data_IF_988519055711
#
_entry.id   IF_988519055711
#
_cell.length_a   1.000
_cell.length_b   1.000
_cell.length_c   1.000
_cell.angle_alpha   90.00
_cell.angle_beta   90.00
_cell.angle_gamma   90.00
#
_symmetry.space_group_name_H-M   'P 1'
#
loop_
_entity.id
_entity.type
_entity.pdbx_description
1 polymer ?
2 non-polymer ?
3 water ?
#
# COMPACT_ATOMS: atom_id res chain seq x y z
N UNK A 4 -13.25 -0.14 -11.62
CA UNK A 4 -13.02 -0.20 -13.08
C UNK A 4 -11.53 -0.01 -13.31
N UNK A 5 -10.74 -0.97 -13.82
CA UNK A 5 -9.30 -0.79 -13.87
C UNK A 5 -8.88 0.37 -14.79
N UNK A 6 -9.66 0.68 -15.82
CA UNK A 6 -9.27 1.81 -16.68
C UNK A 6 -9.70 3.17 -16.15
N UNK A 7 -10.37 3.19 -15.00
CA UNK A 7 -10.74 4.48 -14.40
C UNK A 7 -9.57 5.03 -13.56
N UNK A 8 -9.18 6.25 -13.89
CA UNK A 8 -8.09 6.97 -13.24
C UNK A 8 -8.63 8.32 -12.78
N UNK A 9 -8.96 8.37 -11.51
CA UNK A 9 -9.57 9.54 -10.88
C UNK A 9 -8.49 10.55 -10.53
N UNK A 10 -8.89 11.77 -10.26
CA UNK A 10 -8.02 12.81 -9.73
C UNK A 10 -6.83 13.10 -10.62
N UNK A 11 -6.95 12.81 -11.93
CA UNK A 11 -5.95 13.27 -12.87
C UNK A 11 -6.66 14.15 -13.91
N UNK A 12 -5.96 15.17 -14.37
CA UNK A 12 -6.53 16.15 -15.26
C UNK A 12 -6.66 15.63 -16.69
N UNK A 13 -7.38 16.38 -17.51
CA UNK A 13 -7.41 16.08 -18.95
C UNK A 13 -6.01 16.04 -19.54
N UNK A 14 -5.20 17.04 -19.23
CA UNK A 14 -3.85 17.14 -19.79
C UNK A 14 -3.02 15.92 -19.46
N UNK A 15 -3.07 15.52 -18.18
CA UNK A 15 -2.32 14.34 -17.75
C UNK A 15 -2.84 13.10 -18.43
N UNK A 16 -4.16 12.88 -18.46
CA UNK A 16 -4.71 11.68 -19.09
C UNK A 16 -4.43 11.65 -20.58
N UNK A 17 -4.50 12.79 -21.28
CA UNK A 17 -4.20 12.77 -22.72
C UNK A 17 -2.73 12.50 -22.98
N UNK A 18 -1.84 13.08 -22.15
CA UNK A 18 -0.41 12.79 -22.38
C UNK A 18 -0.12 11.31 -22.17
N UNK A 19 -0.77 10.71 -21.18
CA UNK A 19 -0.55 9.28 -20.95
C UNK A 19 -1.02 8.47 -22.14
N UNK A 20 -2.24 8.75 -22.65
CA UNK A 20 -2.73 8.01 -23.83
C UNK A 20 -1.80 8.17 -25.04
N UNK A 21 -1.42 9.43 -25.29
CA UNK A 21 -0.55 9.65 -26.44
C UNK A 21 0.77 8.91 -26.31
N UNK A 22 1.26 8.75 -25.08
CA UNK A 22 2.53 8.06 -24.91
C UNK A 22 2.44 6.62 -25.37
N UNK A 23 1.24 6.00 -25.19
CA UNK A 23 1.15 4.62 -25.64
C UNK A 23 1.29 4.48 -27.14
N UNK A 24 0.89 5.46 -27.92
CA UNK A 24 1.03 5.35 -29.37
C UNK A 24 0.25 4.21 -29.95
N UNK A 25 -0.79 3.70 -29.33
CA UNK A 25 -1.55 2.58 -29.86
C UNK A 25 -3.01 2.96 -30.14
N UNK A 26 -3.40 2.70 -31.38
CA UNK A 26 -4.81 2.95 -31.73
C UNK A 26 -5.70 2.05 -30.88
N UNK A 27 -6.70 2.64 -30.24
CA UNK A 27 -7.59 1.89 -29.39
C UNK A 27 -7.17 1.82 -27.93
N UNK A 28 -6.05 2.48 -27.59
CA UNK A 28 -5.76 2.67 -26.17
C UNK A 28 -6.85 3.55 -25.56
N UNK A 29 -7.23 3.25 -24.32
CA UNK A 29 -8.29 4.07 -23.73
C UNK A 29 -8.19 4.12 -22.23
N UNK A 30 -8.83 5.15 -21.69
CA UNK A 30 -8.99 5.27 -20.24
C UNK A 30 -10.30 6.01 -19.96
N UNK A 31 -10.67 5.97 -18.68
CA UNK A 31 -11.81 6.75 -18.19
C UNK A 31 -11.29 7.73 -17.15
N UNK A 32 -11.64 9.02 -17.26
CA UNK A 32 -11.18 10.00 -16.28
C UNK A 32 -12.37 10.84 -15.84
N UNK A 33 -12.15 11.60 -14.79
CA UNK A 33 -13.15 12.53 -14.33
C UNK A 33 -13.38 13.70 -15.29
N UNK A 34 -14.62 14.09 -15.56
CA UNK A 34 -14.79 15.34 -16.29
C UNK A 34 -14.36 16.55 -15.47
N UNK A 35 -13.60 17.45 -16.10
CA UNK A 35 -13.26 18.72 -15.45
C UNK A 35 -14.31 19.80 -15.75
N UNK A 36 -15.24 19.49 -16.66
CA UNK A 36 -16.28 20.47 -16.99
C UNK A 36 -17.55 20.28 -16.19
N UNK A 37 -17.90 19.02 -15.91
CA UNK A 37 -19.12 18.72 -15.16
C UNK A 37 -18.83 17.70 -14.07
N UNK A 38 -18.80 18.13 -12.81
CA UNK A 38 -18.59 17.21 -11.69
C UNK A 38 -19.62 16.07 -11.79
N UNK A 39 -19.08 14.87 -11.62
CA UNK A 39 -19.94 13.68 -11.58
C UNK A 39 -20.05 12.94 -12.88
N UNK A 40 -19.55 13.54 -13.95
CA UNK A 40 -19.55 12.91 -15.25
C UNK A 40 -18.12 12.43 -15.49
N UNK A 41 -18.01 11.45 -16.41
CA UNK A 41 -16.71 10.88 -16.77
C UNK A 41 -16.45 11.10 -18.25
N UNK A 42 -15.18 10.97 -18.62
CA UNK A 42 -14.75 11.08 -20.02
C UNK A 42 -14.07 9.79 -20.42
N UNK A 43 -14.65 9.13 -21.43
CA UNK A 43 -14.03 7.96 -22.03
C UNK A 43 -13.12 8.48 -23.13
N UNK A 44 -11.83 8.24 -23.00
CA UNK A 44 -10.84 8.85 -23.89
C UNK A 44 -10.13 7.75 -24.67
N UNK A 45 -10.11 7.85 -25.99
CA UNK A 45 -9.62 6.83 -26.90
C UNK A 45 -8.62 7.48 -27.85
N UNK A 46 -7.48 6.80 -28.04
CA UNK A 46 -6.49 7.23 -28.99
C UNK A 46 -6.77 6.62 -30.36
N UNK A 47 -6.70 7.49 -31.36
CA UNK A 47 -6.83 7.01 -32.75
C UNK A 47 -6.02 7.88 -33.67
N UNK A 48 -5.07 7.29 -34.37
CA UNK A 48 -4.25 8.00 -35.37
C UNK A 48 -3.71 9.29 -34.78
N UNK A 49 -3.16 9.23 -33.57
CA UNK A 49 -2.44 10.34 -32.97
C UNK A 49 -3.30 11.38 -32.30
N UNK A 50 -4.63 11.19 -32.26
CA UNK A 50 -5.51 12.18 -31.60
C UNK A 50 -6.36 11.48 -30.55
N UNK A 51 -6.77 12.27 -29.56
CA UNK A 51 -7.62 11.71 -28.51
C UNK A 51 -9.08 12.07 -28.82
N UNK A 52 -9.93 11.07 -28.77
CA UNK A 52 -11.39 11.25 -28.93
C UNK A 52 -12.04 11.06 -27.57
N UNK A 53 -12.86 12.01 -27.16
CA UNK A 53 -13.45 12.00 -25.81
C UNK A 53 -14.96 11.92 -25.85
N UNK A 54 -15.52 10.98 -25.12
CA UNK A 54 -16.97 10.76 -25.09
C UNK A 54 -17.43 10.86 -23.66
N UNK A 55 -18.48 11.65 -23.42
CA UNK A 55 -18.97 11.77 -22.03
C UNK A 55 -19.70 10.52 -21.61
N UNK A 56 -19.43 10.09 -20.40
CA UNK A 56 -20.06 8.90 -19.81
C UNK A 56 -20.69 9.34 -18.50
N UNK A 57 -21.98 9.04 -18.37
CA UNK A 57 -22.59 9.45 -17.08
C UNK A 57 -23.55 8.39 -16.58
N UNK A 58 -23.83 8.53 -15.30
CA UNK A 58 -24.77 7.63 -14.65
C UNK A 58 -26.06 8.41 -14.39
N UNK A 59 -27.22 7.80 -14.65
CA UNK A 59 -28.50 8.44 -14.36
C UNK A 59 -28.91 8.29 -12.89
N UNK A 60 -30.05 8.93 -12.62
CA UNK A 60 -30.64 8.89 -11.29
C UNK A 60 -31.03 7.48 -10.88
N UNK A 61 -31.19 6.61 -11.88
CA UNK A 61 -31.55 5.26 -11.54
C UNK A 61 -30.37 4.29 -11.42
N UNK A 62 -29.16 4.79 -11.62
CA UNK A 62 -27.97 3.97 -11.53
C UNK A 62 -27.46 3.51 -12.88
N UNK A 63 -28.25 3.71 -13.95
CA UNK A 63 -27.82 3.23 -15.26
C UNK A 63 -26.72 4.14 -15.81
N UNK A 64 -26.01 3.63 -16.79
CA UNK A 64 -24.85 4.26 -17.41
C UNK A 64 -25.03 4.40 -18.91
N UNK A 65 -24.59 5.48 -19.52
CA UNK A 65 -24.61 5.57 -20.99
C UNK A 65 -23.48 6.49 -21.43
N UNK A 66 -23.12 6.41 -22.69
CA UNK A 66 -22.13 7.27 -23.31
C UNK A 66 -22.78 8.11 -24.40
N UNK A 67 -22.37 9.36 -24.49
CA UNK A 67 -22.77 10.18 -25.62
C UNK A 67 -21.83 9.91 -26.80
N UNK A 68 -22.36 9.44 -27.92
CA UNK A 68 -21.56 9.00 -29.06
C UNK A 68 -21.92 9.81 -30.30
N UNK A 69 -21.63 9.30 -31.48
CA UNK A 69 -22.00 9.96 -32.73
C UNK A 69 -23.52 10.11 -32.79
N UNK A 70 -24.01 11.21 -33.34
CA UNK A 70 -25.46 11.44 -33.47
C UNK A 70 -26.10 10.34 -34.32
N UNK A 71 -27.39 10.12 -34.16
CA UNK A 71 -28.02 9.08 -34.97
C UNK A 71 -27.77 7.68 -34.42
N UNK A 72 -26.86 7.58 -33.47
CA UNK A 72 -26.63 6.30 -32.82
C UNK A 72 -27.64 6.08 -31.70
N UNK A 73 -28.25 4.90 -31.72
CA UNK A 73 -29.20 4.54 -30.68
C UNK A 73 -28.48 4.55 -29.34
N UNK A 74 -28.95 5.29 -28.36
CA UNK A 74 -28.19 5.35 -27.11
C UNK A 74 -28.47 4.13 -26.24
N UNK A 75 -27.38 3.46 -25.85
CA UNK A 75 -27.49 2.29 -25.03
C UNK A 75 -27.25 2.60 -23.56
N UNK A 76 -28.08 1.99 -22.74
CA UNK A 76 -27.97 2.10 -21.27
C UNK A 76 -27.57 0.74 -20.69
N UNK A 77 -26.75 0.82 -19.66
CA UNK A 77 -26.21 -0.37 -19.01
C UNK A 77 -26.43 -0.28 -17.50
N UNK A 78 -26.67 -1.40 -16.84
CA UNK A 78 -26.72 -1.35 -15.39
C UNK A 78 -25.38 -0.96 -14.77
N UNK A 79 -24.29 -1.40 -15.40
CA UNK A 79 -22.96 -1.32 -14.79
C UNK A 79 -21.98 -0.74 -15.80
N UNK A 80 -21.13 0.13 -15.28
CA UNK A 80 -20.14 0.77 -16.15
C UNK A 80 -19.19 -0.25 -16.74
N UNK A 81 -18.87 -1.33 -16.00
CA UNK A 81 -17.96 -2.32 -16.61
C UNK A 81 -18.57 -2.92 -17.86
N UNK A 82 -19.91 -2.97 -17.89
CA UNK A 82 -20.59 -3.64 -19.03
C UNK A 82 -20.68 -2.66 -20.20
N UNK A 83 -20.78 -1.38 -19.85
CA UNK A 83 -20.68 -0.36 -20.91
C UNK A 83 -19.33 -0.45 -21.61
N UNK A 84 -18.25 -0.47 -20.79
CA UNK A 84 -16.91 -0.58 -21.37
C UNK A 84 -16.78 -1.81 -22.23
N UNK A 85 -17.23 -2.96 -21.72
CA UNK A 85 -17.15 -4.16 -22.58
C UNK A 85 -17.93 -3.98 -23.88
N UNK A 86 -19.08 -3.34 -23.82
CA UNK A 86 -19.91 -3.17 -25.02
C UNK A 86 -19.17 -2.36 -26.08
N UNK A 87 -18.42 -1.36 -25.63
CA UNK A 87 -17.70 -0.49 -26.55
C UNK A 87 -16.39 -1.10 -27.03
N UNK A 88 -16.07 -2.33 -26.67
CA UNK A 88 -14.98 -3.06 -27.29
C UNK A 88 -15.46 -3.72 -28.56
N UNK A 89 -16.77 -3.71 -28.80
CA UNK A 89 -17.30 -4.34 -30.03
C UNK A 89 -17.44 -3.32 -31.15
N UNK A 90 -17.54 -3.79 -32.39
CA UNK A 90 -17.60 -2.79 -33.49
C UNK A 90 -18.96 -2.08 -33.51
N UNK A 91 -18.96 -0.94 -34.18
CA UNK A 91 -20.16 -0.18 -34.57
C UNK A 91 -21.01 0.30 -33.41
N UNK A 92 -20.37 1.00 -32.49
CA UNK A 92 -21.03 1.46 -31.27
C UNK A 92 -21.13 2.98 -31.24
N UNK A 93 -20.57 3.64 -32.25
CA UNK A 93 -20.66 5.10 -32.33
C UNK A 93 -19.42 5.84 -31.91
N UNK A 94 -18.33 5.11 -31.63
CA UNK A 94 -17.07 5.81 -31.33
C UNK A 94 -16.09 5.55 -32.48
N UNK A 95 -14.96 6.26 -32.46
CA UNK A 95 -14.10 6.32 -33.64
C UNK A 95 -13.43 4.98 -33.92
N UNK A 96 -13.11 4.24 -32.89
CA UNK A 96 -12.54 2.89 -33.01
C UNK A 96 -12.95 2.12 -31.78
N UNK A 97 -13.17 0.83 -31.84
CA UNK A 97 -13.51 0.11 -30.58
C UNK A 97 -12.39 0.18 -29.58
N UNK A 98 -12.78 0.16 -28.29
CA UNK A 98 -11.85 0.11 -27.17
C UNK A 98 -11.04 -1.17 -27.26
N UNK A 99 -9.72 -1.07 -27.22
CA UNK A 99 -8.91 -2.26 -27.37
C UNK A 99 -7.79 -2.44 -26.36
N UNK A 100 -7.09 -1.37 -25.95
CA UNK A 100 -5.92 -1.51 -25.09
C UNK A 100 -6.12 -0.68 -23.82
N UNK A 101 -6.64 -1.30 -22.78
CA UNK A 101 -6.97 -0.52 -21.56
C UNK A 101 -5.70 0.00 -20.89
N UNK A 102 -5.71 1.28 -20.50
CA UNK A 102 -4.63 1.81 -19.68
C UNK A 102 -5.07 1.59 -18.22
N UNK A 103 -4.38 0.65 -17.55
CA UNK A 103 -4.77 0.24 -16.22
C UNK A 103 -3.86 0.71 -15.08
N UNK A 104 -2.69 1.23 -15.46
CA UNK A 104 -1.71 1.68 -14.48
C UNK A 104 -0.62 2.51 -15.14
N UNK B 4 3.32 25.28 -5.64
CA UNK B 4 3.51 23.87 -6.07
C UNK B 4 2.18 23.20 -6.27
N UNK B 5 1.76 22.87 -7.49
CA UNK B 5 0.41 22.39 -7.70
C UNK B 5 0.10 21.07 -7.03
N UNK B 6 1.10 20.19 -6.82
CA UNK B 6 0.78 18.92 -6.16
C UNK B 6 0.89 18.99 -4.63
N UNK B 7 1.16 20.16 -4.09
CA UNK B 7 1.20 20.26 -2.64
C UNK B 7 -0.21 20.44 -2.04
N UNK B 8 -0.52 19.59 -1.09
CA UNK B 8 -1.79 19.61 -0.40
C UNK B 8 -1.48 19.71 1.10
N UNK B 9 -1.61 20.93 1.61
CA UNK B 9 -1.35 21.17 3.03
C UNK B 9 -2.55 20.73 3.87
N UNK B 10 -2.30 20.53 5.16
CA UNK B 10 -3.34 20.27 6.13
C UNK B 10 -3.81 18.84 6.01
N UNK B 11 -3.86 18.19 4.87
CA UNK B 11 -4.49 16.88 4.76
C UNK B 11 -3.62 15.79 5.41
N UNK B 12 -4.31 14.71 5.81
CA UNK B 12 -3.64 13.62 6.51
C UNK B 12 -2.95 12.65 5.57
N UNK B 13 -2.13 11.78 6.14
CA UNK B 13 -1.54 10.71 5.36
C UNK B 13 -2.62 9.85 4.71
N UNK B 14 -3.67 9.54 5.46
CA UNK B 14 -4.73 8.69 4.90
C UNK B 14 -5.41 9.36 3.73
N UNK B 15 -5.66 10.66 3.82
CA UNK B 15 -6.30 11.35 2.69
C UNK B 15 -5.40 11.33 1.47
N UNK B 16 -4.11 11.59 1.68
CA UNK B 16 -3.13 11.53 0.61
C UNK B 16 -3.12 10.17 -0.02
N UNK B 17 -3.12 9.12 0.77
CA UNK B 17 -3.04 7.77 0.18
C UNK B 17 -4.30 7.48 -0.61
N UNK B 18 -5.45 7.91 -0.09
CA UNK B 18 -6.69 7.67 -0.84
C UNK B 18 -6.69 8.39 -2.17
N UNK B 19 -6.15 9.61 -2.19
CA UNK B 19 -6.09 10.35 -3.45
C UNK B 19 -5.23 9.61 -4.48
N UNK B 20 -4.05 9.16 -4.03
CA UNK B 20 -3.17 8.46 -4.96
C UNK B 20 -3.86 7.18 -5.45
N UNK B 21 -4.45 6.42 -4.54
CA UNK B 21 -5.11 5.16 -4.94
C UNK B 21 -6.25 5.45 -5.92
N UNK B 22 -6.95 6.58 -5.78
CA UNK B 22 -8.02 6.90 -6.71
C UNK B 22 -7.50 7.07 -8.13
N UNK B 23 -6.24 7.54 -8.26
CA UNK B 23 -5.70 7.66 -9.62
C UNK B 23 -5.45 6.29 -10.24
N UNK B 24 -5.11 5.25 -9.48
CA UNK B 24 -4.80 3.96 -10.06
C UNK B 24 -3.64 4.00 -11.05
N UNK B 25 -2.69 4.91 -10.95
CA UNK B 25 -1.58 4.96 -11.90
C UNK B 25 -0.23 4.87 -11.19
N UNK B 26 0.64 4.03 -11.76
CA UNK B 26 2.02 3.98 -11.28
C UNK B 26 2.73 5.29 -11.55
N UNK B 27 3.27 5.91 -10.50
CA UNK B 27 3.99 7.18 -10.73
C UNK B 27 3.06 8.36 -10.42
N UNK B 28 1.83 8.17 -9.96
CA UNK B 28 1.05 9.29 -9.42
C UNK B 28 1.73 9.84 -8.18
N UNK B 29 1.66 11.15 -7.96
CA UNK B 29 2.34 11.67 -6.78
C UNK B 29 1.70 12.94 -6.28
N UNK B 30 2.04 13.22 -5.01
CA UNK B 30 1.62 14.47 -4.40
C UNK B 30 2.64 14.82 -3.32
N UNK B 31 2.51 16.03 -2.81
CA UNK B 31 3.29 16.45 -1.66
C UNK B 31 2.33 16.80 -0.52
N UNK B 32 2.63 16.37 0.70
CA UNK B 32 1.79 16.70 1.82
C UNK B 32 2.68 17.01 3.02
N UNK B 33 2.04 17.44 4.11
CA UNK B 33 2.71 17.72 5.37
C UNK B 33 3.03 16.44 6.09
N UNK B 34 4.23 16.38 6.70
CA UNK B 34 4.48 15.26 7.60
C UNK B 34 3.62 15.31 8.87
N UNK B 35 3.02 14.20 9.23
CA UNK B 35 2.33 14.12 10.50
C UNK B 35 3.32 13.77 11.62
N UNK B 36 4.48 13.24 11.29
CA UNK B 36 5.43 12.82 12.31
C UNK B 36 6.38 13.91 12.78
N UNK B 37 6.80 14.79 11.86
CA UNK B 37 7.81 15.80 12.17
C UNK B 37 7.32 17.13 11.64
N UNK B 38 6.89 18.06 12.49
CA UNK B 38 6.39 19.35 11.99
C UNK B 38 7.39 20.11 11.12
N UNK B 39 6.91 20.70 10.03
CA UNK B 39 7.78 21.45 9.12
C UNK B 39 8.41 20.60 8.03
N UNK B 40 8.38 19.28 8.11
CA UNK B 40 8.81 18.35 7.07
C UNK B 40 7.65 18.04 6.15
N UNK B 41 7.95 17.74 4.90
CA UNK B 41 6.92 17.33 3.96
C UNK B 41 7.16 15.89 3.55
N UNK B 42 6.17 15.35 2.88
CA UNK B 42 6.27 13.97 2.36
C UNK B 42 5.94 13.94 0.90
N UNK B 43 6.87 13.47 0.07
CA UNK B 43 6.62 13.23 -1.34
C UNK B 43 6.11 11.81 -1.43
N UNK B 44 4.86 11.68 -1.88
CA UNK B 44 4.18 10.39 -1.82
C UNK B 44 3.90 9.90 -3.23
N UNK B 45 4.31 8.70 -3.57
CA UNK B 45 4.25 8.14 -4.92
C UNK B 45 3.59 6.77 -4.93
N UNK B 46 2.68 6.55 -5.89
CA UNK B 46 1.99 5.29 -5.98
C UNK B 46 2.80 4.37 -6.93
N UNK B 47 3.00 3.12 -6.53
CA UNK B 47 3.62 2.17 -7.45
C UNK B 47 3.11 0.80 -7.14
N UNK B 48 2.47 0.19 -8.15
CA UNK B 48 1.95 -1.19 -8.01
C UNK B 48 1.09 -1.35 -6.77
N UNK B 49 0.25 -0.32 -6.51
CA UNK B 49 -0.78 -0.42 -5.49
C UNK B 49 -0.31 0.04 -4.11
N UNK B 50 0.96 0.40 -3.97
CA UNK B 50 1.59 0.77 -2.73
C UNK B 50 2.05 2.23 -2.76
N UNK B 51 1.92 2.89 -1.62
CA UNK B 51 2.38 4.29 -1.56
C UNK B 51 3.77 4.29 -0.92
N UNK B 52 4.67 5.01 -1.55
CA UNK B 52 6.04 5.21 -1.11
C UNK B 52 6.15 6.64 -0.65
N UNK B 53 6.71 6.82 0.54
CA UNK B 53 6.78 8.14 1.12
C UNK B 53 8.22 8.57 1.34
N UNK B 54 8.59 9.69 0.77
CA UNK B 54 9.93 10.21 0.90
C UNK B 54 9.91 11.55 1.61
N UNK B 55 10.67 11.68 2.70
CA UNK B 55 10.62 12.95 3.44
C UNK B 55 11.39 14.00 2.64
N UNK B 56 10.78 15.18 2.52
CA UNK B 56 11.31 16.37 1.88
C UNK B 56 11.43 17.44 2.94
N UNK B 57 12.65 17.97 3.13
CA UNK B 57 12.79 18.76 4.38
C UNK B 57 13.98 19.64 4.58
N UNK B 65 15.64 19.17 0.04
CA UNK B 65 16.08 17.88 -0.50
C UNK B 65 15.16 16.77 -0.03
N UNK B 66 15.20 15.65 -0.73
CA UNK B 66 14.44 14.46 -0.43
C UNK B 66 15.39 13.40 0.13
N UNK B 67 14.88 12.68 1.10
CA UNK B 67 15.58 11.52 1.69
C UNK B 67 15.28 10.36 0.78
N UNK B 68 16.26 9.80 0.07
CA UNK B 68 16.00 8.68 -0.84
C UNK B 68 16.82 7.46 -0.50
N UNK B 69 17.00 6.54 -1.46
CA UNK B 69 17.77 5.34 -1.10
C UNK B 69 19.21 5.73 -0.77
N UNK B 70 19.73 5.10 0.27
CA UNK B 70 21.13 5.22 0.61
C UNK B 70 22.03 4.81 -0.55
N UNK B 71 23.12 5.54 -0.68
CA UNK B 71 24.02 5.29 -1.80
C UNK B 71 23.69 6.32 -2.86
N UNK B 72 22.54 6.99 -2.73
CA UNK B 72 22.29 8.02 -3.74
C UNK B 72 22.85 9.38 -3.29
N UNK B 73 23.51 9.98 -4.28
CA UNK B 73 24.08 11.32 -4.16
C UNK B 73 22.95 12.30 -3.86
N UNK B 74 22.92 12.84 -2.65
CA UNK B 74 21.78 13.70 -2.33
C UNK B 74 21.84 15.03 -3.09
N UNK B 75 20.71 15.35 -3.72
CA UNK B 75 20.61 16.61 -4.43
C UNK B 75 19.79 17.62 -3.63
N UNK B 76 20.16 18.87 -3.90
CA UNK B 76 19.52 19.95 -3.14
C UNK B 76 19.02 20.99 -4.15
N UNK B 77 17.89 21.55 -3.81
CA UNK B 77 17.22 22.43 -4.74
C UNK B 77 16.79 23.69 -3.99
N UNK B 78 16.92 24.82 -4.68
CA UNK B 78 16.41 26.08 -4.14
C UNK B 78 14.89 26.03 -4.07
N UNK B 79 14.30 25.38 -5.07
CA UNK B 79 12.86 25.46 -5.27
C UNK B 79 12.25 24.08 -5.22
N UNK B 80 11.12 23.91 -4.54
CA UNK B 80 10.59 22.54 -4.51
C UNK B 80 10.16 22.17 -5.93
N UNK B 81 9.75 23.13 -6.75
CA UNK B 81 9.30 22.78 -8.11
C UNK B 81 10.44 22.18 -8.89
N UNK B 82 11.71 22.56 -8.64
CA UNK B 82 12.85 21.96 -9.32
C UNK B 82 13.23 20.61 -8.76
N UNK B 83 13.01 20.37 -7.48
CA UNK B 83 13.12 19.03 -6.91
C UNK B 83 12.12 18.10 -7.58
N UNK B 84 10.85 18.55 -7.67
CA UNK B 84 9.83 17.71 -8.32
C UNK B 84 10.27 17.39 -9.76
N UNK B 85 10.75 18.38 -10.53
CA UNK B 85 11.16 18.14 -11.91
C UNK B 85 12.30 17.12 -11.98
N UNK B 86 13.27 17.26 -11.06
CA UNK B 86 14.40 16.31 -11.10
C UNK B 86 13.95 14.87 -10.90
N UNK B 87 12.94 14.68 -10.04
CA UNK B 87 12.49 13.34 -9.71
C UNK B 87 11.51 12.77 -10.73
N UNK B 88 11.28 13.49 -11.82
CA UNK B 88 10.60 12.96 -12.98
C UNK B 88 11.55 12.16 -13.88
N UNK B 89 12.84 12.12 -13.60
CA UNK B 89 13.81 11.31 -14.37
C UNK B 89 14.20 10.04 -13.63
N UNK B 90 14.65 8.96 -14.28
CA UNK B 90 15.08 7.76 -13.54
C UNK B 90 16.40 7.96 -12.78
N UNK B 91 16.67 6.98 -11.95
CA UNK B 91 17.93 6.83 -11.24
C UNK B 91 18.15 7.99 -10.27
N UNK B 92 17.07 8.47 -9.67
CA UNK B 92 17.20 9.50 -8.63
C UNK B 92 17.02 8.94 -7.24
N UNK B 93 16.83 7.64 -7.10
CA UNK B 93 16.75 7.07 -5.76
C UNK B 93 15.37 6.81 -5.23
N UNK B 94 14.32 7.01 -6.05
CA UNK B 94 12.97 6.64 -5.63
C UNK B 94 12.50 5.44 -6.47
N UNK B 95 11.39 4.82 -6.09
CA UNK B 95 11.07 3.52 -6.66
C UNK B 95 10.67 3.64 -8.13
N UNK B 96 10.08 4.75 -8.52
CA UNK B 96 9.63 4.91 -9.91
C UNK B 96 9.63 6.41 -10.15
N UNK B 97 9.93 6.90 -11.33
CA UNK B 97 9.90 8.38 -11.50
C UNK B 97 8.51 8.95 -11.29
N UNK B 98 8.50 10.21 -10.86
CA UNK B 98 7.25 10.96 -10.78
C UNK B 98 6.63 11.13 -12.15
N UNK B 99 5.36 10.72 -12.31
CA UNK B 99 4.75 10.70 -13.64
C UNK B 99 3.43 11.47 -13.75
N UNK B 100 2.57 11.41 -12.73
CA UNK B 100 1.21 12.00 -12.90
C UNK B 100 0.91 12.83 -11.66
N UNK B 101 0.81 14.13 -11.79
CA UNK B 101 0.62 14.99 -10.61
C UNK B 101 -0.83 14.95 -10.12
N UNK B 102 -1.03 14.87 -8.82
CA UNK B 102 -2.38 14.99 -8.27
C UNK B 102 -2.52 16.43 -7.76
N UNK B 103 -3.20 17.29 -8.50
CA UNK B 103 -3.19 18.73 -8.27
C UNK B 103 -4.41 19.29 -7.56
N UNK B 104 -5.51 18.59 -7.57
CA UNK B 104 -6.76 19.04 -6.99
C UNK B 104 -7.74 17.88 -6.96
N UNK C 4 -7.06 -15.52 -1.15
CA UNK C 4 -6.49 -15.68 0.19
C UNK C 4 -5.10 -15.08 0.17
N UNK C 5 -5.01 -13.85 0.64
CA UNK C 5 -3.73 -13.16 0.61
C UNK C 5 -2.67 -13.84 1.48
N UNK C 6 -3.06 -14.59 2.52
CA UNK C 6 -2.00 -15.18 3.38
C UNK C 6 -1.55 -16.50 2.82
N UNK C 7 -2.11 -16.90 1.68
CA UNK C 7 -1.68 -18.18 1.13
C UNK C 7 -0.44 -17.99 0.28
N UNK C 8 0.60 -18.75 0.62
CA UNK C 8 1.86 -18.74 -0.10
C UNK C 8 2.16 -20.13 -0.60
N UNK C 9 1.92 -20.37 -1.88
CA UNK C 9 2.20 -21.68 -2.46
C UNK C 9 3.65 -21.82 -2.82
N UNK C 10 4.04 -23.07 -3.04
CA UNK C 10 5.37 -23.30 -3.58
C UNK C 10 6.47 -22.79 -2.67
N UNK C 11 6.15 -22.69 -1.38
CA UNK C 11 7.17 -22.45 -0.38
C UNK C 11 7.25 -23.59 0.63
N UNK C 12 8.45 -23.83 1.14
CA UNK C 12 8.66 -24.94 2.06
C UNK C 12 8.27 -24.63 3.49
N UNK C 13 8.13 -25.69 4.30
CA UNK C 13 7.93 -25.52 5.74
C UNK C 13 8.99 -24.58 6.31
N UNK C 14 10.23 -24.85 5.92
CA UNK C 14 11.33 -24.04 6.44
C UNK C 14 11.18 -22.56 6.11
N UNK C 15 10.88 -22.25 4.87
CA UNK C 15 10.69 -20.85 4.43
C UNK C 15 9.56 -20.20 5.21
N UNK C 16 8.42 -20.94 5.31
CA UNK C 16 7.28 -20.40 6.03
C UNK C 16 7.65 -20.08 7.48
N UNK C 17 8.34 -20.99 8.15
CA UNK C 17 8.62 -20.82 9.57
C UNK C 17 9.60 -19.69 9.75
N UNK C 18 10.60 -19.60 8.85
CA UNK C 18 11.59 -18.53 9.00
C UNK C 18 10.91 -17.16 8.91
N UNK C 19 10.00 -17.08 7.98
CA UNK C 19 9.23 -15.85 7.76
C UNK C 19 8.40 -15.53 8.99
N UNK C 20 7.65 -16.50 9.56
CA UNK C 20 6.84 -16.17 10.75
C UNK C 20 7.74 -15.75 11.89
N UNK C 21 8.80 -16.51 12.14
CA UNK C 21 9.65 -16.21 13.28
C UNK C 21 10.21 -14.81 13.14
N UNK C 22 10.50 -14.35 11.93
CA UNK C 22 11.12 -13.04 11.73
C UNK C 22 10.16 -11.96 12.23
N UNK C 23 8.86 -12.24 12.04
CA UNK C 23 7.93 -11.19 12.46
C UNK C 23 7.96 -10.97 13.96
N UNK C 24 8.18 -12.05 14.73
CA UNK C 24 8.19 -11.90 16.17
C UNK C 24 6.89 -11.45 16.76
N UNK C 25 5.76 -11.60 16.09
CA UNK C 25 4.48 -11.21 16.65
C UNK C 25 3.57 -12.40 16.90
N UNK C 26 3.10 -12.49 18.15
CA UNK C 26 2.09 -13.52 18.41
C UNK C 26 0.89 -13.32 17.49
N UNK C 27 0.39 -14.40 16.89
CA UNK C 27 -0.81 -14.33 16.07
C UNK C 27 -0.45 -13.98 14.64
N UNK C 28 0.83 -13.81 14.31
CA UNK C 28 1.22 -13.74 12.89
C UNK C 28 0.88 -15.10 12.26
N UNK C 29 0.39 -15.09 11.02
CA UNK C 29 0.00 -16.37 10.42
C UNK C 29 0.12 -16.37 8.91
N UNK C 30 0.21 -17.60 8.38
CA UNK C 30 0.16 -17.74 6.93
C UNK C 30 -0.43 -19.12 6.65
N UNK C 31 -0.77 -19.38 5.38
CA UNK C 31 -1.20 -20.65 4.87
C UNK C 31 -0.18 -21.12 3.83
N UNK C 32 0.29 -22.35 3.95
CA UNK C 32 1.24 -22.85 2.94
C UNK C 32 0.75 -24.23 2.48
N UNK C 33 1.38 -24.78 1.46
CA UNK C 33 1.14 -26.14 1.04
C UNK C 33 1.67 -27.17 2.02
N UNK C 34 0.91 -28.23 2.33
CA UNK C 34 1.54 -29.31 3.07
C UNK C 34 2.57 -30.04 2.23
N UNK C 35 3.74 -30.29 2.77
CA UNK C 35 4.75 -31.11 2.12
C UNK C 35 4.53 -32.59 2.41
N UNK C 36 3.71 -32.88 3.40
CA UNK C 36 3.44 -34.26 3.77
C UNK C 36 2.31 -34.89 2.97
N UNK C 37 1.30 -34.07 2.70
CA UNK C 37 0.12 -34.57 2.00
C UNK C 37 -0.26 -33.64 0.87
N UNK C 38 0.05 -33.98 -0.37
CA UNK C 38 -0.35 -33.14 -1.51
C UNK C 38 -1.81 -32.70 -1.47
N UNK C 39 -2.05 -31.40 -1.74
CA UNK C 39 -3.36 -30.80 -1.80
C UNK C 39 -3.99 -30.44 -0.47
N UNK C 40 -3.30 -30.73 0.62
CA UNK C 40 -3.69 -30.27 1.97
C UNK C 40 -2.85 -29.02 2.22
N UNK C 41 -3.32 -28.17 3.14
CA UNK C 41 -2.61 -26.95 3.47
C UNK C 41 -2.25 -26.94 4.94
N UNK C 42 -1.38 -25.99 5.28
CA UNK C 42 -0.98 -25.85 6.68
C UNK C 42 -1.22 -24.41 7.07
N UNK C 43 -2.07 -24.23 8.09
CA UNK C 43 -2.25 -22.92 8.71
C UNK C 43 -1.19 -22.80 9.82
N UNK C 44 -0.29 -21.87 9.67
CA UNK C 44 0.87 -21.77 10.54
C UNK C 44 0.81 -20.46 11.32
N UNK C 45 0.89 -20.58 12.65
CA UNK C 45 0.66 -19.45 13.56
C UNK C 45 1.81 -19.32 14.53
N UNK C 46 2.37 -18.11 14.69
CA UNK C 46 3.41 -17.86 15.64
C UNK C 46 2.82 -17.55 17.03
N UNK C 47 3.36 -18.15 18.10
CA UNK C 47 2.89 -17.81 19.45
C UNK C 47 4.03 -18.12 20.41
N UNK C 48 4.44 -17.08 21.12
CA UNK C 48 5.55 -17.07 22.06
C UNK C 48 6.77 -17.76 21.46
N UNK C 49 7.10 -17.48 20.21
CA UNK C 49 8.37 -17.96 19.74
C UNK C 49 8.28 -19.33 19.08
N UNK C 50 7.10 -19.96 19.13
CA UNK C 50 6.89 -21.28 18.53
C UNK C 50 5.92 -21.20 17.39
N UNK C 51 6.14 -22.04 16.38
CA UNK C 51 5.18 -22.18 15.28
C UNK C 51 4.23 -23.34 15.55
N UNK C 52 2.95 -23.02 15.43
CA UNK C 52 1.88 -24.01 15.56
C UNK C 52 1.32 -24.30 14.17
N UNK C 53 1.21 -25.53 13.77
CA UNK C 53 0.84 -25.91 12.40
C UNK C 53 -0.43 -26.75 12.46
N UNK C 54 -1.46 -26.21 11.83
CA UNK C 54 -2.76 -26.87 11.81
C UNK C 54 -3.07 -27.26 10.39
N UNK C 55 -3.33 -28.53 10.16
CA UNK C 55 -3.61 -28.95 8.79
C UNK C 55 -5.01 -28.49 8.38
N UNK C 56 -5.13 -27.99 7.15
CA UNK C 56 -6.38 -27.48 6.62
C UNK C 56 -6.66 -28.27 5.36
N UNK C 57 -7.80 -28.92 5.29
CA UNK C 57 -8.06 -29.69 4.06
C UNK C 57 -9.52 -29.54 3.64
N UNK C 58 -9.78 -29.88 2.38
CA UNK C 58 -11.13 -29.76 1.83
C UNK C 58 -11.67 -31.18 1.68
N UNK C 59 -12.94 -31.35 1.97
CA UNK C 59 -13.58 -32.66 1.96
C UNK C 59 -13.93 -33.09 0.54
N UNK C 60 -14.49 -34.29 0.60
CA UNK C 60 -15.07 -35.08 -0.46
C UNK C 60 -15.90 -34.19 -1.36
N UNK C 61 -16.65 -33.28 -0.74
CA UNK C 61 -17.68 -32.47 -1.32
C UNK C 61 -17.38 -30.98 -1.23
N UNK C 62 -16.15 -30.61 -0.90
CA UNK C 62 -15.67 -29.27 -1.08
C UNK C 62 -15.58 -28.38 0.12
N UNK C 63 -15.89 -28.90 1.31
CA UNK C 63 -15.80 -28.02 2.47
C UNK C 63 -14.41 -28.09 3.09
N UNK C 64 -14.09 -26.95 3.70
CA UNK C 64 -12.80 -26.78 4.39
C UNK C 64 -12.85 -26.92 5.89
N UNK C 65 -11.84 -27.52 6.52
CA UNK C 65 -11.81 -27.47 7.99
C UNK C 65 -10.36 -27.51 8.41
N UNK C 66 -10.11 -27.07 9.64
CA UNK C 66 -8.79 -27.21 10.22
C UNK C 66 -8.81 -28.27 11.32
N UNK C 67 -7.74 -29.05 11.37
CA UNK C 67 -7.60 -30.03 12.43
C UNK C 67 -7.07 -29.28 13.65
N UNK C 68 -7.80 -29.12 14.74
CA UNK C 68 -7.50 -28.34 15.91
C UNK C 68 -7.30 -29.20 17.14
N UNK C 69 -7.57 -28.73 18.33
CA UNK C 69 -7.45 -29.58 19.51
C UNK C 69 -8.51 -30.68 19.58
N UNK C 70 -8.15 -31.85 20.11
CA UNK C 70 -9.21 -32.85 20.35
C UNK C 70 -10.29 -32.30 21.24
N UNK C 71 -11.52 -32.75 20.98
CA UNK C 71 -12.55 -32.29 21.92
C UNK C 71 -13.24 -31.09 21.32
N UNK C 72 -12.58 -30.45 20.36
CA UNK C 72 -13.16 -29.29 19.74
C UNK C 72 -14.22 -29.63 18.72
N UNK C 73 -15.37 -28.98 18.77
CA UNK C 73 -16.36 -29.28 17.72
C UNK C 73 -15.88 -28.70 16.38
N UNK C 74 -15.64 -29.59 15.41
CA UNK C 74 -15.05 -29.20 14.14
C UNK C 74 -16.01 -28.41 13.26
N UNK C 75 -15.54 -27.26 12.80
CA UNK C 75 -16.32 -26.43 11.91
C UNK C 75 -15.84 -26.65 10.48
N UNK C 76 -16.79 -26.54 9.58
CA UNK C 76 -16.57 -26.66 8.16
C UNK C 76 -17.02 -25.42 7.41
N UNK C 77 -16.26 -25.15 6.35
CA UNK C 77 -16.41 -23.92 5.61
C UNK C 77 -16.37 -24.16 4.12
N UNK C 78 -17.31 -23.52 3.42
CA UNK C 78 -17.34 -23.62 1.97
C UNK C 78 -16.20 -22.81 1.38
N UNK C 79 -15.87 -21.73 2.08
CA UNK C 79 -14.82 -20.84 1.60
C UNK C 79 -13.68 -20.77 2.62
N UNK C 80 -12.48 -20.94 2.07
CA UNK C 80 -11.31 -20.87 2.93
C UNK C 80 -11.20 -19.48 3.52
N UNK C 81 -11.59 -18.39 2.85
CA UNK C 81 -11.55 -17.12 3.56
C UNK C 81 -12.49 -17.10 4.76
N UNK C 82 -13.57 -17.87 4.78
CA UNK C 82 -14.45 -17.83 5.94
C UNK C 82 -13.86 -18.66 7.07
N UNK C 83 -13.11 -19.69 6.72
CA UNK C 83 -12.37 -20.43 7.74
C UNK C 83 -11.41 -19.49 8.46
N UNK C 84 -10.67 -18.73 7.70
CA UNK C 84 -9.63 -17.85 8.24
C UNK C 84 -10.34 -16.82 9.10
N UNK C 85 -11.47 -16.24 8.65
CA UNK C 85 -12.17 -15.28 9.51
C UNK C 85 -12.63 -15.86 10.84
N UNK C 86 -13.15 -17.10 10.85
CA UNK C 86 -13.61 -17.72 12.09
C UNK C 86 -12.48 -17.88 13.09
N UNK C 87 -11.29 -18.19 12.57
CA UNK C 87 -10.14 -18.44 13.44
C UNK C 87 -9.50 -17.13 13.89
N UNK C 88 -10.04 -15.97 13.54
CA UNK C 88 -9.67 -14.68 14.11
C UNK C 88 -10.32 -14.45 15.47
N UNK C 89 -11.22 -15.33 15.90
CA UNK C 89 -11.90 -15.22 17.18
C UNK C 89 -11.33 -16.18 18.21
N UNK C 90 -11.46 -15.95 19.52
CA UNK C 90 -10.93 -16.93 20.47
C UNK C 90 -11.84 -18.15 20.54
N UNK C 91 -11.37 -19.19 21.22
CA UNK C 91 -12.12 -20.38 21.53
C UNK C 91 -12.51 -21.20 20.31
N UNK C 92 -11.60 -21.24 19.32
CA UNK C 92 -11.86 -22.02 18.13
C UNK C 92 -10.99 -23.27 18.10
N UNK C 93 -10.11 -23.46 19.09
CA UNK C 93 -9.31 -24.67 19.12
C UNK C 93 -7.86 -24.52 18.75
N UNK C 94 -7.42 -23.29 18.40
CA UNK C 94 -5.98 -23.09 18.15
C UNK C 94 -5.42 -22.27 19.30
N UNK C 95 -4.07 -22.16 19.33
CA UNK C 95 -3.45 -21.70 20.57
C UNK C 95 -3.67 -20.23 20.83
N UNK C 96 -3.79 -19.45 19.76
CA UNK C 96 -4.03 -18.00 19.85
C UNK C 96 -4.80 -17.60 18.59
N UNK C 97 -5.70 -16.64 18.59
CA UNK C 97 -6.38 -16.30 17.34
C UNK C 97 -5.41 -15.75 16.30
N UNK C 98 -5.84 -15.97 15.05
CA UNK C 98 -5.15 -15.36 13.91
C UNK C 98 -5.29 -13.85 13.97
N UNK C 99 -4.17 -13.12 13.94
CA UNK C 99 -4.26 -11.66 14.09
C UNK C 99 -3.54 -10.84 13.03
N UNK C 100 -2.36 -11.31 12.60
CA UNK C 100 -1.54 -10.48 11.71
C UNK C 100 -1.14 -11.29 10.50
N UNK C 101 -1.84 -11.09 9.39
CA UNK C 101 -1.66 -11.91 8.21
C UNK C 101 -0.34 -11.57 7.54
N UNK C 102 0.41 -12.62 7.15
CA UNK C 102 1.65 -12.46 6.39
C UNK C 102 1.26 -12.57 4.92
N UNK C 103 1.19 -11.44 4.24
CA UNK C 103 0.68 -11.41 2.88
C UNK C 103 1.76 -11.30 1.81
N UNK C 104 3.00 -11.06 2.22
CA UNK C 104 4.08 -10.89 1.23
C UNK C 104 5.40 -10.87 2.00
N UNK D 4 17.21 -7.56 18.95
CA UNK D 4 16.40 -6.45 19.45
C UNK D 4 14.98 -6.97 19.57
N UNK D 5 14.49 -7.20 20.78
CA UNK D 5 13.16 -7.77 20.92
C UNK D 5 12.11 -6.83 20.32
N UNK D 6 12.37 -5.51 20.24
CA UNK D 6 11.33 -4.65 19.67
C UNK D 6 11.40 -4.58 18.15
N UNK D 7 12.42 -5.19 17.55
CA UNK D 7 12.48 -5.19 16.10
C UNK D 7 11.62 -6.33 15.55
N UNK D 8 10.69 -6.02 14.68
CA UNK D 8 9.86 -6.97 13.98
C UNK D 8 10.08 -6.81 12.47
N UNK D 9 10.92 -7.65 11.93
CA UNK D 9 11.11 -7.64 10.47
C UNK D 9 9.90 -8.31 9.82
N UNK D 10 9.74 -8.02 8.53
CA UNK D 10 8.79 -8.69 7.68
C UNK D 10 7.36 -8.34 8.01
N UNK D 11 7.13 -7.27 8.79
CA UNK D 11 5.77 -6.75 8.97
C UNK D 11 5.58 -5.43 8.28
N UNK D 12 4.33 -5.13 7.91
CA UNK D 12 4.06 -3.87 7.21
C UNK D 12 3.81 -2.69 8.11
N UNK D 13 3.81 -1.48 7.52
CA UNK D 13 3.40 -0.29 8.27
C UNK D 13 2.03 -0.54 8.91
N UNK D 14 1.07 -1.06 8.15
CA UNK D 14 -0.29 -1.20 8.66
C UNK D 14 -0.32 -2.12 9.86
N UNK D 15 0.40 -3.26 9.79
CA UNK D 15 0.44 -4.16 10.95
C UNK D 15 1.04 -3.52 12.19
N UNK D 16 2.16 -2.84 11.99
CA UNK D 16 2.82 -2.20 13.16
C UNK D 16 1.91 -1.14 13.77
N UNK D 17 1.19 -0.38 12.94
CA UNK D 17 0.34 0.66 13.49
C UNK D 17 -0.84 0.04 14.21
N UNK D 18 -1.43 -1.04 13.66
CA UNK D 18 -2.58 -1.65 14.34
C UNK D 18 -2.21 -2.14 15.72
N UNK D 19 -1.01 -2.74 15.81
CA UNK D 19 -0.50 -3.24 17.07
C UNK D 19 -0.30 -2.11 18.03
N UNK D 20 0.42 -1.05 17.59
CA UNK D 20 0.64 0.05 18.56
C UNK D 20 -0.67 0.68 18.99
N UNK D 21 -1.59 0.88 18.03
CA UNK D 21 -2.86 1.53 18.38
C UNK D 21 -3.62 0.69 19.40
N UNK D 22 -3.60 -0.61 19.27
CA UNK D 22 -4.25 -1.50 20.21
C UNK D 22 -3.75 -1.28 21.64
N UNK D 23 -2.45 -0.99 21.80
CA UNK D 23 -1.92 -0.82 23.15
C UNK D 23 -2.53 0.43 23.80
N UNK D 24 -2.81 1.48 23.03
CA UNK D 24 -3.35 2.68 23.62
C UNK D 24 -2.43 3.32 24.65
N UNK D 25 -1.12 3.08 24.67
CA UNK D 25 -0.22 3.66 25.66
C UNK D 25 0.79 4.62 25.00
N UNK D 26 0.88 5.84 25.53
CA UNK D 26 1.89 6.77 25.10
C UNK D 26 3.28 6.14 25.37
N UNK D 27 4.09 6.21 24.30
CA UNK D 27 5.45 5.72 24.35
C UNK D 27 5.52 4.24 24.07
N UNK D 28 4.43 3.59 23.68
CA UNK D 28 4.56 2.26 23.07
C UNK D 28 5.33 2.38 21.76
N UNK D 29 6.21 1.42 21.51
CA UNK D 29 7.03 1.60 20.32
C UNK D 29 7.49 0.25 19.76
N UNK D 30 7.84 0.30 18.48
CA UNK D 30 8.48 -0.86 17.86
C UNK D 30 9.42 -0.36 16.77
N UNK D 31 10.24 -1.31 16.30
CA UNK D 31 11.09 -1.05 15.13
C UNK D 31 10.67 -1.99 14.00
N UNK D 32 10.62 -1.52 12.77
CA UNK D 32 10.24 -2.37 11.65
C UNK D 32 11.04 -1.90 10.44
N UNK D 33 10.92 -2.69 9.37
CA UNK D 33 11.61 -2.33 8.14
C UNK D 33 10.87 -1.22 7.42
N UNK D 34 11.56 -0.27 6.81
CA UNK D 34 10.86 0.67 5.95
C UNK D 34 10.34 -0.01 4.68
N UNK D 35 9.07 0.25 4.35
CA UNK D 35 8.54 -0.19 3.10
C UNK D 35 8.88 0.77 1.97
N UNK D 36 9.16 2.02 2.27
CA UNK D 36 9.40 3.05 1.27
C UNK D 36 10.86 3.09 0.81
N UNK D 37 11.78 2.81 1.76
CA UNK D 37 13.20 2.74 1.45
C UNK D 37 13.82 1.43 1.92
N UNK D 38 14.01 0.40 1.09
CA UNK D 38 14.72 -0.84 1.57
C UNK D 38 16.08 -0.54 2.22
N UNK D 39 16.42 -1.22 3.33
CA UNK D 39 17.68 -0.90 3.99
C UNK D 39 17.58 0.10 5.13
N UNK D 40 16.46 0.78 5.25
CA UNK D 40 16.20 1.70 6.34
C UNK D 40 15.14 1.08 7.24
N UNK D 41 15.11 1.62 8.47
CA UNK D 41 14.14 1.11 9.44
C UNK D 41 13.25 2.24 9.92
N UNK D 42 12.15 1.86 10.55
CA UNK D 42 11.21 2.85 11.08
C UNK D 42 10.99 2.59 12.56
N UNK D 43 11.34 3.57 13.37
CA UNK D 43 11.05 3.57 14.81
C UNK D 43 9.68 4.23 14.94
N UNK D 44 8.70 3.49 15.40
CA UNK D 44 7.30 3.86 15.41
C UNK D 44 6.83 3.98 16.85
N UNK D 45 6.25 5.14 17.17
CA UNK D 45 5.93 5.47 18.55
C UNK D 45 4.49 5.95 18.64
N UNK D 46 3.73 5.45 19.60
CA UNK D 46 2.38 5.95 19.76
C UNK D 46 2.36 7.13 20.73
N UNK D 47 1.60 8.14 20.37
CA UNK D 47 1.41 9.28 21.30
C UNK D 47 0.02 9.87 21.07
N UNK D 48 -0.79 9.89 22.11
CA UNK D 48 -2.15 10.43 22.05
C UNK D 48 -2.93 9.88 20.87
N UNK D 49 -2.86 8.58 20.67
CA UNK D 49 -3.63 7.90 19.64
C UNK D 49 -3.10 7.97 18.22
N UNK D 50 -1.97 8.59 18.00
CA UNK D 50 -1.36 8.75 16.69
C UNK D 50 0.02 8.11 16.68
N UNK D 51 0.43 7.59 15.50
CA UNK D 51 1.73 6.98 15.36
C UNK D 51 2.70 7.97 14.71
N UNK D 52 3.85 8.06 15.36
CA UNK D 52 4.93 8.90 14.90
C UNK D 52 6.04 7.99 14.36
N UNK D 53 6.50 8.26 13.14
CA UNK D 53 7.48 7.35 12.53
C UNK D 53 8.77 8.09 12.25
N UNK D 54 9.87 7.54 12.75
CA UNK D 54 11.18 8.15 12.58
C UNK D 54 12.09 7.20 11.81
N UNK D 55 12.78 7.69 10.78
CA UNK D 55 13.64 6.81 10.00
C UNK D 55 14.89 6.56 10.82
N UNK D 56 15.32 5.30 10.86
CA UNK D 56 16.56 4.86 11.52
C UNK D 56 17.44 4.20 10.48
N UNK D 57 18.71 4.63 10.45
CA UNK D 57 19.59 4.05 9.43
C UNK D 57 21.01 3.95 9.96
N UNK D 58 21.85 3.25 9.22
CA UNK D 58 23.26 3.11 9.54
C UNK D 58 24.13 3.92 8.58
N UNK D 59 25.20 4.51 9.14
CA UNK D 59 26.23 5.10 8.32
C UNK D 59 27.09 4.02 7.65
N UNK D 60 27.98 4.46 6.77
CA UNK D 60 28.89 3.57 6.07
C UNK D 60 29.66 2.67 7.03
N UNK D 61 30.06 3.23 8.18
CA UNK D 61 30.81 2.39 9.12
C UNK D 61 29.88 1.68 10.10
N UNK D 62 28.55 1.80 9.96
CA UNK D 62 27.70 0.97 10.80
C UNK D 62 27.06 1.63 12.00
N UNK D 63 27.28 2.93 12.16
CA UNK D 63 26.67 3.63 13.30
C UNK D 63 25.23 3.97 13.01
N UNK D 64 24.41 3.87 14.04
CA UNK D 64 22.97 4.04 14.00
C UNK D 64 22.54 5.43 14.42
N UNK D 65 21.56 5.99 13.73
CA UNK D 65 20.95 7.24 14.13
C UNK D 65 19.50 7.28 13.66
N UNK D 66 18.70 8.13 14.30
CA UNK D 66 17.31 8.37 13.97
C UNK D 66 17.22 9.80 13.44
N UNK D 67 16.46 9.95 12.39
CA UNK D 67 16.14 11.26 11.84
C UNK D 67 14.99 11.87 12.61
N UNK D 68 15.18 13.05 13.18
CA UNK D 68 14.10 13.74 13.92
C UNK D 68 13.92 15.13 13.35
N UNK D 69 14.14 16.25 14.04
CA UNK D 69 14.07 17.57 13.40
C UNK D 69 15.07 17.71 12.26
N UNK D 70 14.64 18.37 11.20
CA UNK D 70 15.55 18.46 10.05
C UNK D 70 16.75 19.36 10.36
N UNK D 71 17.89 19.00 9.79
CA UNK D 71 19.06 19.85 9.94
C UNK D 71 19.59 20.02 11.35
N UNK D 72 19.30 19.13 12.28
CA UNK D 72 19.85 19.13 13.63
C UNK D 72 20.88 18.02 13.75
N UNK D 73 21.99 18.26 14.44
CA UNK D 73 23.00 17.21 14.59
C UNK D 73 22.43 15.96 15.27
N UNK D 74 22.64 14.81 14.63
CA UNK D 74 22.13 13.59 15.23
C UNK D 74 23.10 13.01 16.24
N UNK D 75 22.58 12.18 17.14
CA UNK D 75 23.40 11.30 17.94
C UNK D 75 23.61 9.98 17.22
N UNK D 76 24.81 9.43 17.25
CA UNK D 76 25.16 8.17 16.60
C UNK D 76 25.51 7.10 17.63
N UNK D 77 25.09 5.88 17.33
CA UNK D 77 25.23 4.78 18.29
C UNK D 77 25.84 3.56 17.61
N UNK D 78 26.75 2.88 18.31
CA UNK D 78 27.32 1.62 17.82
C UNK D 78 26.29 0.50 17.68
N UNK D 79 25.37 0.49 18.66
CA UNK D 79 24.42 -0.58 18.79
C UNK D 79 23.00 -0.01 18.80
N UNK D 80 22.10 -0.68 18.08
CA UNK D 80 20.72 -0.17 18.08
C UNK D 80 20.14 -0.19 19.49
N UNK D 81 20.55 -1.14 20.34
CA UNK D 81 19.99 -1.13 21.70
C UNK D 81 20.39 0.13 22.43
N UNK D 82 21.55 0.71 22.07
CA UNK D 82 21.95 1.92 22.77
C UNK D 82 21.21 3.16 22.25
N UNK D 83 20.84 3.10 20.98
CA UNK D 83 19.97 4.12 20.39
C UNK D 83 18.63 4.10 21.14
N UNK D 84 18.04 2.92 21.26
CA UNK D 84 16.77 2.77 21.95
C UNK D 84 16.88 3.28 23.39
N UNK D 85 17.93 2.89 24.11
CA UNK D 85 18.13 3.36 25.47
C UNK D 85 18.15 4.89 25.54
N UNK D 86 18.86 5.53 24.63
CA UNK D 86 19.01 6.99 24.64
C UNK D 86 17.65 7.65 24.42
N UNK D 87 16.84 7.05 23.54
CA UNK D 87 15.55 7.65 23.23
C UNK D 87 14.49 7.32 24.29
N UNK D 88 14.86 6.66 25.38
CA UNK D 88 14.03 6.53 26.54
C UNK D 88 14.10 7.79 27.40
N UNK D 89 15.01 8.70 27.09
CA UNK D 89 15.11 9.95 27.86
C UNK D 89 14.41 11.11 27.22
N UNK D 90 14.07 12.21 27.91
CA UNK D 90 13.40 13.35 27.22
C UNK D 90 14.36 14.15 26.36
N UNK D 91 13.80 14.97 25.48
CA UNK D 91 14.51 15.97 24.68
C UNK D 91 15.55 15.40 23.74
N UNK D 92 15.18 14.27 23.20
CA UNK D 92 16.06 13.63 22.21
C UNK D 92 15.55 13.92 20.80
N UNK D 93 14.38 14.58 20.68
CA UNK D 93 13.88 14.98 19.38
C UNK D 93 12.69 14.23 18.84
N UNK D 94 12.21 13.23 19.62
CA UNK D 94 10.96 12.53 19.22
C UNK D 94 9.82 13.05 20.09
N UNK D 95 8.58 12.72 19.70
CA UNK D 95 7.42 13.40 20.29
C UNK D 95 7.23 13.04 21.75
N UNK D 96 7.63 11.85 22.13
CA UNK D 96 7.48 11.40 23.54
C UNK D 96 8.56 10.33 23.78
N UNK D 97 9.16 10.15 24.92
CA UNK D 97 10.17 9.10 25.08
C UNK D 97 9.62 7.69 24.89
N UNK D 98 10.51 6.80 24.40
CA UNK D 98 10.21 5.37 24.29
C UNK D 98 10.00 4.79 25.68
N UNK D 99 8.89 4.10 25.88
CA UNK D 99 8.59 3.62 27.22
C UNK D 99 8.16 2.17 27.30
N UNK D 100 7.39 1.71 26.31
CA UNK D 100 6.81 0.37 26.40
C UNK D 100 7.08 -0.41 25.11
N UNK D 101 8.10 -1.24 25.15
CA UNK D 101 8.45 -1.97 23.95
C UNK D 101 7.44 -3.05 23.54
N UNK D 102 7.09 -3.03 22.25
CA UNK D 102 6.23 -4.10 21.76
C UNK D 102 7.15 -5.24 21.31
N UNK D 103 7.21 -6.32 22.09
CA UNK D 103 8.13 -7.41 21.81
C UNK D 103 7.45 -8.61 21.19
N UNK D 104 6.13 -8.66 21.20
CA UNK D 104 5.39 -9.80 20.64
C UNK D 104 3.92 -9.47 20.45
#
# INVERSE_FOLDING_TARGET
MDAVAVYHGKISRETGEKLLLATGLDGSYLLRDSESVPGVYCLCVLYHGYIYTYRVSQTETGSWSAETAPGVHKRYFRKIKNLISAFQKPDQGIVIPLQYPVEK
MDAVAVYHGKISRETGEKLLLATGLDGSYLLRDSESVPGVYCLCVLYHGYIYTYRVSQTETGSWSAETAPGVHKRYFRKIKNLISAFQKPDQGIVIPLQYPVEK
MDAVAVYHGKISRETGEKLLLATGLDGSYLLRDSESVPGVYCLCVLYHGYIYTYRVSQTETGSWSAETAPGVHKRYFRKIKNLISAFQKPDQGIVIPLQYPVEK
MDAVAVYHGKISRETGEKLLLATGLDGSYLLRDSESVPGVYCLCVLYHGYIYTYRVSQTETGSWSAETAPGVHKRYFRKIKNLISAFQKPDQGIVIPLQYPVEK
#
